data_IF_265259577043
#
_entry.id   IF_265259577043
#
_cell.length_a   1.000
_cell.length_b   1.000
_cell.length_c   1.000
_cell.angle_alpha   90.00
_cell.angle_beta   90.00
_cell.angle_gamma   90.00
#
_symmetry.space_group_name_H-M   'P 1'
#
loop_
_entity.id
_entity.type
_entity.pdbx_description
1 polymer ?
#
# COMPACT_ATOMS: atom_id res chain seq x y z
N UNK A 1 13.60 -6.51 -0.75
CA UNK A 1 12.53 -6.24 -0.52
C UNK A 1 12.19 -6.45 1.01
N UNK A 2 12.08 -5.78 2.00
CA UNK A 2 11.48 -5.51 3.34
C UNK A 2 10.12 -5.11 2.60
N UNK A 3 9.70 -4.86 4.28
CA UNK A 3 8.01 -4.06 4.37
C UNK A 3 8.15 -2.74 3.72
N UNK A 4 9.10 -2.18 3.98
CA UNK A 4 9.07 -0.53 3.83
C UNK A 4 9.13 -0.22 2.15
N UNK A 5 10.00 -1.37 1.67
CA UNK A 5 10.65 -1.10 -0.08
C UNK A 5 9.34 -1.80 -0.55
N UNK A 6 8.42 -2.56 0.17
CA UNK A 6 7.29 -3.36 -0.31
C UNK A 6 6.19 -1.97 -0.14
N UNK A 7 5.96 -1.58 0.69
CA UNK A 7 4.72 -0.65 0.81
C UNK A 7 5.24 0.89 0.31
N UNK A 8 6.51 1.26 -0.23
CA UNK A 8 6.66 2.28 -0.93
C UNK A 8 6.38 1.74 -2.53
N UNK A 9 6.64 0.91 -3.15
CA UNK A 9 6.20 0.41 -3.99
C UNK A 9 4.99 0.17 -4.61
N UNK A 10 3.98 -0.14 -3.90
CA UNK A 10 2.46 -0.03 -3.51
C UNK A 10 2.02 1.23 -3.52
N UNK A 11 2.81 2.15 -2.82
CA UNK A 11 2.21 3.44 -2.96
C UNK A 11 2.55 4.05 -4.29
N UNK A 12 3.54 4.25 -4.83
CA UNK A 12 4.00 4.37 -6.19
C UNK A 12 3.05 4.08 -7.13
N UNK A 13 2.52 2.67 -7.21
CA UNK A 13 1.40 1.97 -8.00
C UNK A 13 0.34 2.69 -8.07
N UNK A 14 -0.05 3.00 -6.53
CA UNK A 14 -1.26 3.43 -6.17
C UNK A 14 -1.89 5.09 -6.89
N UNK A 15 -0.39 5.62 -6.58
CA UNK A 15 -0.18 7.22 -7.13
C UNK A 15 -0.45 7.37 -8.65
N UNK A 16 0.47 6.72 -9.04
CA UNK A 16 0.40 6.24 -10.61
C UNK A 16 -0.91 6.05 -11.10
N UNK A 17 -1.72 5.27 -11.10
CA UNK A 17 -3.02 4.66 -10.97
C UNK A 17 -3.72 6.31 -10.66
N UNK A 18 -4.05 6.38 -9.67
CA UNK A 18 -4.65 7.49 -9.30
C UNK A 18 -4.60 8.91 -9.95
N UNK A 19 -3.13 9.36 -10.20
CA UNK A 19 -2.88 10.11 -11.45
C UNK A 19 -3.86 9.71 -12.79
N UNK A 20 -3.28 8.56 -12.71
CA UNK A 20 -4.02 8.41 -14.59
C UNK A 20 -5.03 8.33 -14.23
N UNK A 21 -6.35 7.80 -13.76
CA UNK A 21 -8.10 8.47 -13.20
C UNK A 21 -8.58 9.12 -13.16
N UNK A 22 -7.34 10.31 -12.54
CA UNK A 22 -7.98 11.68 -12.16
C UNK A 22 -8.67 11.55 -10.40
N UNK A 23 -8.42 10.54 -9.78
CA UNK A 23 -8.67 9.99 -8.62
C UNK A 23 -8.43 11.16 -7.34
N UNK A 24 -9.14 11.82 -6.78
CA UNK A 24 -8.46 12.85 -5.68
C UNK A 24 -8.45 11.79 -4.46
N UNK A 25 -9.13 10.75 -4.11
CA UNK A 25 -8.85 9.87 -3.35
C UNK A 25 -8.80 8.52 -3.43
N UNK A 26 -7.89 7.45 -2.63
CA UNK A 26 -8.24 6.26 -2.63
C UNK A 26 -8.58 5.88 -1.36
N UNK A 27 -9.61 4.86 -1.75
CA UNK A 27 -10.90 4.12 -0.38
C UNK A 27 -10.52 2.97 -0.12
N UNK A 28 -9.31 2.01 -0.81
CA UNK A 28 -9.03 0.59 -0.25
C UNK A 28 -7.85 0.41 -1.25
N UNK A 29 -6.80 -0.43 -1.15
CA UNK A 29 -5.67 -0.93 -1.34
C UNK A 29 -5.71 -2.65 -0.98
N UNK A 30 -6.07 -3.45 -2.06
CA UNK A 30 -6.21 -5.20 -1.44
C UNK A 30 -4.71 -5.53 -2.23
N UNK A 31 -3.92 -5.90 -1.72
CA UNK A 31 -2.58 -6.90 -1.69
C UNK A 31 -2.32 -7.59 -1.83
N UNK A 32 -1.85 -8.74 -2.60
CA UNK A 32 -1.81 -10.05 -2.71
C UNK A 32 -0.04 -10.87 -2.76
N UNK A 33 0.25 -11.31 -1.58
CA UNK A 33 1.40 -11.57 -1.35
C UNK A 33 1.68 -13.00 -1.62
N UNK A 34 2.30 -13.80 -2.20
CA UNK A 34 2.55 -15.12 -2.33
C UNK A 34 3.57 -15.34 -1.03
N UNK A 35 3.10 -16.69 -0.62
CA UNK A 35 3.45 -16.82 0.83
C UNK A 35 4.45 -17.64 1.02
N UNK A 36 5.36 -17.94 0.22
CA UNK A 36 7.02 -17.69 0.26
C UNK A 36 7.36 -16.66 1.05
N UNK A 37 6.82 -15.63 0.94
CA UNK A 37 7.95 -14.13 1.60
C UNK A 37 8.30 -13.92 2.75
N UNK A 38 7.74 -14.88 3.40
CA UNK A 38 7.96 -14.36 5.00
C UNK A 38 7.68 -12.67 5.63
N UNK A 39 6.65 -12.29 5.23
CA UNK A 39 6.75 -10.52 5.17
C UNK A 39 5.86 -10.61 6.76
N UNK A 40 5.88 -9.76 7.95
CA UNK A 40 5.28 -9.73 8.52
C UNK A 40 4.55 -8.78 8.51
N UNK A 41 2.92 -9.12 8.13
CA UNK A 41 2.15 -8.21 7.91
C UNK A 41 1.45 -7.15 8.65
N UNK A 42 1.65 -7.47 10.24
CA UNK A 42 1.67 -6.26 10.97
C UNK A 42 2.26 -4.83 10.78
N UNK A 43 3.71 -5.39 10.89
CA UNK A 43 4.93 -4.27 10.50
C UNK A 43 4.51 -3.78 9.04
N UNK A 44 4.25 -4.72 8.35
CA UNK A 44 3.87 -3.57 6.83
C UNK A 44 2.36 -2.82 6.83
N UNK A 45 1.27 -2.99 7.70
CA UNK A 45 0.25 -2.79 7.85
C UNK A 45 0.63 -1.38 8.54
N UNK A 46 1.51 -1.20 9.48
CA UNK A 46 1.60 -0.37 10.66
C UNK A 46 2.68 0.48 9.50
N UNK A 47 3.70 0.20 8.68
CA UNK A 47 4.55 1.18 7.51
C UNK A 47 4.10 1.28 6.43
N UNK A 48 2.87 0.56 5.89
CA UNK A 48 1.87 1.37 4.90
C UNK A 48 1.17 2.82 5.46
N UNK A 49 0.73 2.16 6.83
CA UNK A 49 -0.14 3.29 6.84
C UNK A 49 1.31 4.96 7.68
N UNK A 50 2.50 4.62 7.39
CA UNK A 50 3.07 5.80 7.85
C UNK A 50 3.62 6.26 6.34
N UNK A 51 3.96 5.72 5.60
CA UNK A 51 4.09 6.16 3.88
C UNK A 51 2.93 6.99 3.34
N UNK A 52 2.03 6.39 3.60
CA UNK A 52 0.77 7.13 2.47
C UNK A 52 -0.09 8.03 3.46
N UNK A 53 0.98 9.00 4.87
CA UNK A 53 0.48 9.80 5.12
C UNK A 53 0.47 10.96 4.15
N UNK A 54 -0.54 11.82 3.88
CA UNK A 54 -1.00 13.20 3.24
C UNK A 54 -0.99 12.98 1.41
N UNK A 55 -1.01 11.73 1.49
CA UNK A 55 -1.13 11.15 0.02
C UNK A 55 -2.80 10.78 -0.12
N UNK A 56 -2.82 11.05 -1.14
CA UNK A 56 -4.30 10.28 -2.22
C UNK A 56 -4.75 8.74 -1.01
N UNK A 57 -3.61 7.91 -0.73
CA UNK A 57 -4.28 7.15 -0.09
C UNK A 57 -4.19 7.27 1.99
N UNK A 58 -4.15 8.05 1.91
CA UNK A 58 -3.96 8.54 3.48
C UNK A 58 -5.06 7.79 4.85
N UNK A 59 -6.31 7.85 3.82
CA UNK A 59 -7.62 7.22 4.40
C UNK A 59 -8.22 5.70 3.76
N UNK A 60 -7.23 4.87 2.60
CA UNK A 60 -7.31 4.01 2.20
C UNK A 60 -6.99 2.91 3.51
N UNK A 61 -8.62 2.00 2.83
CA UNK A 61 -8.37 0.70 3.78
C UNK A 61 -7.12 -0.70 3.33
N UNK A 62 -6.15 -0.74 3.99
CA UNK A 62 -5.17 -1.55 3.48
C UNK A 62 -5.32 -2.99 3.71
N UNK A 63 -5.31 -3.97 2.91
CA UNK A 63 -5.99 -5.18 3.24
C UNK A 63 -5.20 -6.13 2.00
N UNK A 64 -4.28 -7.14 2.90
CA UNK A 64 -3.24 -8.13 2.29
C UNK A 64 -3.99 -9.28 3.01
N UNK A 65 -3.61 -9.86 1.69
CA UNK A 65 -4.00 -11.22 1.13
C UNK A 65 -2.85 -12.38 0.99
N UNK A 66 -2.39 -13.38 1.85
CA UNK A 66 -1.25 -14.15 1.39
C UNK A 66 -1.72 -15.62 0.53
#
# INVERSE_FOLDING_TARGET
MDERELANHVLEIVDQTAYRVAARQVIGVHLAVGGRRGFDLDLLHTVFSDVVRGTVADVAEFCVKV
#
